data_IF_071829203618
#
_entry.id   IF_071829203618
#
_cell.length_a   1.000
_cell.length_b   1.000
_cell.length_c   1.000
_cell.angle_alpha   90.00
_cell.angle_beta   90.00
_cell.angle_gamma   90.00
#
_symmetry.space_group_name_H-M   'P 1'
#
loop_
_entity.id
_entity.type
_entity.pdbx_description
1 polymer ?
#
# COMPACT_ATOMS: atom_id res chain seq x y z
N UNK A 1 30.80 20.58 20.92
CA UNK A 1 30.22 18.96 19.89
C UNK A 1 30.63 17.77 20.99
N UNK A 2 31.84 17.68 21.59
CA UNK A 2 31.71 16.22 22.73
C UNK A 2 30.95 16.48 23.67
N UNK A 3 30.73 17.45 23.81
CA UNK A 3 29.78 17.55 25.73
C UNK A 3 28.24 17.13 25.24
N UNK A 4 27.83 17.78 24.22
CA UNK A 4 26.47 17.15 23.45
C UNK A 4 26.70 15.35 23.12
N UNK A 5 27.33 15.16 22.98
CA UNK A 5 27.21 13.65 22.80
C UNK A 5 27.54 12.79 23.90
N UNK A 6 28.13 13.48 24.56
CA UNK A 6 28.19 12.35 25.88
C UNK A 6 26.99 12.51 26.46
N UNK A 7 26.33 13.62 26.63
CA UNK A 7 25.06 13.79 27.12
C UNK A 7 23.75 12.74 26.70
N UNK A 8 24.17 12.77 24.92
CA UNK A 8 22.88 11.97 24.43
C UNK A 8 23.39 10.30 24.49
N UNK A 9 24.92 9.95 24.65
CA UNK A 9 24.76 8.80 25.35
C UNK A 9 24.72 8.45 26.07
N UNK A 10 24.99 9.35 27.33
CA UNK A 10 23.94 8.79 28.40
C UNK A 10 22.62 9.07 28.75
N UNK A 11 22.23 9.92 28.19
CA UNK A 11 20.49 10.10 28.19
C UNK A 11 19.86 8.23 27.36
N UNK A 12 20.39 7.89 26.18
CA UNK A 12 20.00 6.69 24.94
C UNK A 12 20.36 5.59 26.47
N UNK A 13 21.62 5.34 27.40
CA UNK A 13 21.86 4.30 27.73
C UNK A 13 20.55 4.43 29.49
N UNK A 14 20.43 5.85 29.97
CA UNK A 14 19.60 5.46 30.81
C UNK A 14 18.03 5.14 30.19
N UNK A 15 17.86 5.28 29.40
CA UNK A 15 16.49 4.68 28.46
C UNK A 15 16.37 3.22 28.65
N UNK A 16 17.70 2.68 28.37
CA UNK A 16 17.38 1.68 27.92
C UNK A 16 17.87 0.69 29.24
N UNK A 17 18.58 1.34 30.27
CA UNK A 17 18.19 0.88 31.43
C UNK A 17 16.59 0.45 32.01
N UNK A 18 16.17 2.14 31.86
CA UNK A 18 14.26 2.08 32.62
C UNK A 18 14.26 0.61 32.01
N UNK A 19 14.07 0.83 30.23
CA UNK A 19 12.98 -0.42 29.06
C UNK A 19 13.73 -1.44 29.87
N UNK A 20 14.90 -1.93 30.19
CA UNK A 20 15.38 -3.19 30.91
C UNK A 20 14.63 -3.80 32.14
N UNK A 21 15.15 -2.69 33.18
CA UNK A 21 14.27 -2.85 34.91
C UNK A 21 12.88 -2.97 34.31
N UNK A 22 11.77 -1.82 33.53
CA UNK A 22 10.65 -2.29 33.29
C UNK A 22 10.34 -3.60 32.90
N UNK A 23 11.00 -4.16 32.08
CA UNK A 23 10.87 -5.31 31.43
C UNK A 23 11.24 -6.66 32.23
N UNK A 24 12.13 -6.65 33.12
CA UNK A 24 11.99 -7.52 33.98
C UNK A 24 11.43 -7.88 35.02
N UNK A 25 11.00 -6.62 35.48
CA UNK A 25 10.01 -6.51 37.08
C UNK A 25 8.43 -6.60 36.10
N UNK A 26 8.04 -6.85 34.71
CA UNK A 26 6.67 -7.05 34.29
C UNK A 26 6.02 -8.25 34.90
N UNK A 27 5.50 -8.19 34.89
CA UNK A 27 3.96 -9.38 35.08
C UNK A 27 4.60 -10.71 33.52
N UNK A 28 4.02 -12.26 34.09
CA UNK A 28 4.51 -12.99 33.08
C UNK A 28 3.69 -12.71 31.82
N UNK A 29 2.67 -12.08 31.55
CA UNK A 29 1.76 -12.23 30.16
C UNK A 29 2.37 -10.84 29.61
N UNK A 30 2.47 -10.18 30.28
CA UNK A 30 2.82 -8.44 29.75
C UNK A 30 4.22 -8.73 29.22
N UNK A 31 5.24 -9.58 29.72
CA UNK A 31 6.52 -9.99 28.88
C UNK A 31 6.14 -10.80 27.74
N UNK A 32 5.24 -11.59 27.71
CA UNK A 32 4.94 -12.33 26.44
C UNK A 32 4.97 -11.25 25.46
N UNK A 33 3.66 -10.10 25.67
CA UNK A 33 3.11 -9.03 24.99
C UNK A 33 4.22 -8.70 23.81
N UNK A 34 5.18 -8.32 24.51
CA UNK A 34 6.42 -7.11 24.45
C UNK A 34 7.20 -8.41 23.53
N UNK A 35 7.69 -8.70 24.16
CA UNK A 35 8.37 -10.23 23.05
C UNK A 35 7.98 -10.72 21.59
N UNK A 36 6.45 -10.73 22.02
CA UNK A 36 5.52 -11.07 20.82
C UNK A 36 5.79 -9.57 20.08
N UNK A 37 5.40 -8.72 19.89
CA UNK A 37 5.48 -7.50 19.58
C UNK A 37 6.81 -7.17 18.98
N UNK A 38 7.91 -7.37 19.85
CA UNK A 38 9.63 -6.84 19.40
C UNK A 38 9.86 -7.85 18.29
N UNK A 39 9.99 -9.48 18.61
CA UNK A 39 10.53 -10.08 17.66
C UNK A 39 9.64 -10.57 16.57
N UNK A 40 8.10 -10.71 16.52
CA UNK A 40 7.40 -11.16 15.39
C UNK A 40 6.82 -9.81 15.10
N UNK A 41 6.35 -8.86 15.83
CA UNK A 41 5.52 -7.84 15.53
C UNK A 41 6.07 -6.89 14.43
N UNK A 42 7.30 -6.36 15.01
CA UNK A 42 8.17 -5.85 14.59
C UNK A 42 8.59 -6.14 13.12
N UNK A 43 9.35 -7.08 13.28
CA UNK A 43 10.00 -7.61 11.71
C UNK A 43 9.06 -8.01 10.72
N UNK A 44 8.14 -8.56 11.24
CA UNK A 44 7.01 -8.70 10.21
C UNK A 44 6.23 -7.38 9.32
N UNK A 45 6.24 -6.30 10.83
CA UNK A 45 5.86 -4.77 10.19
C UNK A 45 7.21 -4.61 9.30
N UNK A 46 8.02 -4.33 9.56
CA UNK A 46 9.12 -4.02 9.26
C UNK A 46 9.36 -4.31 7.37
N UNK A 47 9.55 -5.47 7.48
CA UNK A 47 9.37 -6.26 6.40
C UNK A 47 7.91 -6.18 5.24
N UNK A 48 7.11 -6.16 5.73
CA UNK A 48 5.67 -5.49 5.12
C UNK A 48 5.99 -4.49 4.85
N UNK A 49 5.71 -3.16 4.99
CA UNK A 49 6.37 -1.80 4.86
C UNK A 49 7.31 -1.87 4.00
N UNK A 50 8.32 -2.40 3.85
CA UNK A 50 9.81 -2.23 2.62
C UNK A 50 9.22 -2.80 1.93
N UNK A 51 8.54 -4.37 1.58
CA UNK A 51 8.39 -4.61 -0.01
C UNK A 51 6.71 -3.96 -0.19
N UNK A 52 6.01 -3.59 0.41
CA UNK A 52 4.66 -2.79 -0.12
C UNK A 52 5.22 -1.19 -0.47
N UNK A 53 6.31 -0.63 0.31
CA UNK A 53 7.26 0.41 -0.33
C UNK A 53 7.31 0.63 -1.83
N UNK A 54 8.58 -0.39 -1.71
CA UNK A 54 9.05 -0.91 -3.05
C UNK A 54 8.42 -1.01 -4.28
N UNK A 55 7.31 -1.27 -3.93
CA UNK A 55 6.15 -2.24 -4.84
C UNK A 55 5.30 -1.16 -5.48
N UNK A 56 5.16 -0.09 -4.88
CA UNK A 56 4.45 1.15 -4.62
C UNK A 56 5.21 2.28 -5.72
N UNK A 57 6.41 2.23 -5.49
CA UNK A 57 7.20 3.05 -6.37
C UNK A 57 7.58 2.68 -7.41
N UNK A 58 7.90 1.46 -7.56
CA UNK A 58 7.88 0.46 -8.90
C UNK A 58 6.78 1.00 -9.70
N UNK A 59 5.43 0.26 -9.26
CA UNK A 59 4.29 0.45 -10.23
C UNK A 59 3.95 2.15 -10.22
N UNK A 60 4.06 2.81 -9.29
CA UNK A 60 3.83 4.54 -9.36
C UNK A 60 5.19 5.40 -10.99
N UNK A 61 6.60 4.09 -10.44
CA UNK A 61 7.14 4.74 -11.79
C UNK A 61 7.15 4.65 -13.37
N UNK A 62 6.52 3.00 -13.45
CA UNK A 62 5.80 2.35 -14.47
C UNK A 62 5.04 2.93 -14.74
N UNK A 63 4.25 3.67 -14.22
CA UNK A 63 2.81 4.18 -14.45
C UNK A 63 3.21 5.62 -15.05
N UNK A 64 4.15 6.38 -14.29
CA UNK A 64 4.81 7.73 -15.07
C UNK A 64 5.47 7.82 -16.77
N UNK A 65 6.30 6.03 -16.41
CA UNK A 65 6.85 6.25 -17.62
C UNK A 65 5.68 5.51 -18.95
N UNK A 66 4.66 5.12 -18.49
CA UNK A 66 3.67 4.83 -19.65
C UNK A 66 2.62 5.77 -19.83
N UNK A 67 2.64 7.15 -18.97
CA UNK A 67 2.06 8.41 -19.58
C UNK A 67 2.87 9.31 -19.98
N UNK A 68 4.60 9.39 -19.94
CA UNK A 68 5.60 9.77 -20.74
C UNK A 68 5.83 9.40 -21.99
N UNK A 69 5.19 8.07 -22.47
CA UNK A 69 5.08 7.20 -23.78
C UNK A 69 3.88 7.94 -24.46
N UNK A 70 2.75 7.91 -24.11
CA UNK A 70 1.60 7.99 -24.25
C UNK A 70 1.63 9.06 -25.04
N UNK A 71 1.97 10.73 -23.84
CA UNK A 71 1.83 11.69 -24.38
C UNK A 71 2.99 12.30 -25.52
N UNK A 72 3.61 11.41 -25.78
CA UNK A 72 4.48 11.72 -27.42
C UNK A 72 4.13 11.27 -28.12
N UNK A 73 3.18 10.29 -28.17
CA UNK A 73 2.71 9.36 -29.82
C UNK A 73 1.69 9.68 -30.02
N UNK A 74 0.87 10.59 -28.83
CA UNK A 74 -0.71 11.39 -29.31
C UNK A 74 -1.59 10.09 -30.12
N UNK A 75 -1.27 9.25 -29.96
CA UNK A 75 -2.08 8.13 -31.30
C UNK A 75 -2.74 6.68 -29.64
N UNK A 76 -3.94 6.57 -30.46
CA UNK A 76 -4.16 5.34 -29.25
C UNK A 76 -3.57 4.13 -30.24
N UNK A 77 -3.83 3.57 -31.14
CA UNK A 77 -3.46 2.56 -32.10
C UNK A 77 -2.13 2.59 -31.94
N UNK A 78 -0.94 3.58 -32.22
CA UNK A 78 0.54 3.50 -31.95
C UNK A 78 1.26 3.09 -30.82
N UNK A 79 -0.05 2.96 -29.67
CA UNK A 79 1.13 2.98 -28.05
C UNK A 79 0.93 0.97 -28.39
N UNK A 80 0.48 0.44 -29.25
CA UNK A 80 0.53 -0.97 -29.69
C UNK A 80 1.58 -1.58 -29.95
N UNK A 81 2.71 -0.95 -30.71
CA UNK A 81 3.62 -0.91 -30.57
C UNK A 81 4.62 -0.75 -29.74
N UNK A 82 4.37 -0.37 -28.70
CA UNK A 82 5.32 -0.15 -27.46
C UNK A 82 4.79 -0.76 -26.18
N UNK A 83 3.84 -1.49 -26.46
CA UNK A 83 3.06 -1.91 -25.42
C UNK A 83 4.19 -3.23 -24.78
N UNK A 84 5.06 -3.95 -25.71
CA UNK A 84 5.36 -4.97 -25.22
C UNK A 84 7.22 -4.09 -24.28
N UNK A 85 7.42 -3.03 -24.67
CA UNK A 85 8.55 -2.74 -23.37
C UNK A 85 8.09 -1.69 -22.49
N UNK A 86 6.90 -1.90 -22.46
CA UNK A 86 6.08 -1.06 -20.97
C UNK A 86 5.73 -2.08 -20.06
N UNK A 87 5.45 -2.02 -18.52
CA UNK A 87 4.72 -3.04 -17.66
C UNK A 87 4.35 -1.82 -16.90
N UNK A 88 3.55 -2.17 -16.28
CA UNK A 88 2.61 -2.00 -14.87
C UNK A 88 1.05 -1.76 -15.55
N UNK A 89 0.19 -0.87 -14.34
CA UNK A 89 -1.17 -1.38 -14.69
C UNK A 89 -1.70 -0.94 -15.46
N UNK A 90 -1.23 0.65 -16.08
CA UNK A 90 -1.64 1.05 -16.89
C UNK A 90 -1.30 0.82 -18.65
N UNK A 91 -0.35 -0.01 -18.26
CA UNK A 91 -0.30 -1.12 -19.24
C UNK A 91 -0.73 -1.59 -19.79
N UNK A 92 -1.77 -2.60 -19.12
CA UNK A 92 -2.39 -3.42 -19.13
C UNK A 92 -3.86 -3.03 -19.25
N UNK A 93 -4.12 -1.79 -18.86
CA UNK A 93 -5.43 -1.57 -18.99
C UNK A 93 -5.50 -0.80 -20.69
N UNK A 94 -4.39 -0.40 -21.46
CA UNK A 94 -4.15 0.19 -21.90
C UNK A 94 -4.63 -1.52 -23.54
N UNK A 95 -3.23 -2.47 -23.22
CA UNK A 95 -3.62 -3.43 -23.73
C UNK A 95 -4.85 -4.69 -24.18
N UNK A 96 -5.69 -4.04 -22.76
CA UNK A 96 -6.85 -5.10 -22.73
C UNK A 96 -7.79 -3.94 -23.66
N UNK A 97 -7.97 -2.84 -23.78
CA UNK A 97 -8.91 -1.66 -24.18
C UNK A 97 -8.14 -2.02 -26.01
N UNK A 98 -6.93 -2.12 -26.48
CA UNK A 98 -6.53 -2.53 -27.77
C UNK A 98 -6.71 -3.71 -28.10
N UNK A 99 -6.71 -4.99 -27.26
CA UNK A 99 -7.42 -6.08 -27.84
C UNK A 99 -8.53 -6.56 -27.83
N UNK A 100 -9.52 -5.78 -27.17
CA UNK A 100 -11.34 -5.64 -27.40
C UNK A 100 -11.39 -4.47 -28.53
N UNK A 101 -10.86 -3.75 -28.95
CA UNK A 101 -10.81 -3.14 -30.36
C UNK A 101 -10.87 -3.73 -31.17
N UNK A 102 -9.39 -4.75 -31.47
CA UNK A 102 -9.21 -5.66 -32.41
C UNK A 102 -10.54 -6.84 -32.79
N UNK A 103 -10.58 -7.28 -31.29
CA UNK A 103 -12.09 -8.14 -31.39
C UNK A 103 -13.37 -7.56 -32.00
N UNK A 104 -13.93 -6.58 -31.46
CA UNK A 104 -14.75 -5.98 -32.15
C UNK A 104 -14.46 -5.27 -33.66
N UNK A 105 -13.96 -5.06 -34.15
CA UNK A 105 -12.74 -5.01 -35.52
C UNK A 105 -12.60 -6.55 -36.23
N UNK A 106 -13.00 -7.40 -35.69
CA UNK A 106 -12.47 -8.82 -36.04
C UNK A 106 -11.34 -9.01 -36.89
N UNK A 107 -10.47 -8.08 -36.10
CA UNK A 107 -8.81 -8.66 -36.66
C UNK A 107 -7.95 -9.57 -35.69
N UNK A 108 -7.41 -10.89 -36.85
CA UNK A 108 -6.54 -11.43 -36.11
C UNK A 108 -5.45 -11.55 -35.38
N UNK A 109 -4.77 -12.40 -34.39
CA UNK A 109 -4.02 -12.01 -33.64
C UNK A 109 -2.53 -11.68 -34.77
N UNK A 110 -2.54 -12.17 -36.08
CA UNK A 110 -1.69 -12.15 -36.78
C UNK A 110 -1.28 -10.92 -37.44
N UNK A 111 -2.66 -10.31 -37.58
CA UNK A 111 -2.73 -8.84 -38.02
C UNK A 111 -3.03 -7.79 -37.42
N UNK A 112 -3.11 -7.70 -35.86
CA UNK A 112 -2.52 -6.86 -34.87
C UNK A 112 -1.35 -5.50 -35.31
N UNK A 113 -0.44 -6.52 -35.23
CA UNK A 113 0.93 -5.70 -35.60
C UNK A 113 0.83 -4.82 -36.94
N UNK A 114 0.25 -5.00 -37.90
CA UNK A 114 0.06 -3.99 -39.02
C UNK A 114 -1.14 -2.94 -38.38
N UNK A 115 -2.03 -3.52 -38.05
CA UNK A 115 -3.00 -2.76 -37.97
C UNK A 115 -2.72 -1.12 -36.38
N UNK A 116 -1.67 -1.92 -35.66
CA UNK A 116 -1.36 -0.76 -34.90
C UNK A 116 -0.12 0.10 -35.67
N UNK A 117 0.35 -0.36 -36.86
CA UNK A 117 1.11 0.36 -37.58
C UNK A 117 0.40 0.81 -38.93
N UNK A 118 -0.58 0.76 -39.25
CA UNK A 118 -1.30 1.55 -40.10
C UNK A 118 -2.22 3.11 -39.45
N UNK A 119 -2.72 2.98 -38.23
CA UNK A 119 -2.57 3.84 -37.42
C UNK A 119 -4.59 4.49 -37.64
N UNK A 120 -5.40 3.37 -38.75
CA UNK A 120 -6.46 4.47 -38.91
C UNK A 120 -7.29 2.78 -38.43
N UNK A 121 -8.74 3.17 -38.24
CA UNK A 121 -10.03 2.78 -37.92
C UNK A 121 -10.93 3.01 -39.35
N UNK A 122 -10.31 1.54 -40.26
CA UNK A 122 -11.67 1.41 -40.78
C UNK A 122 -13.09 1.37 -41.24
N UNK A 123 -13.32 0.78 -39.96
CA UNK A 123 -14.24 0.45 -39.67
C UNK A 123 -15.15 1.63 -38.86
N UNK A 124 -16.56 1.95 -39.22
CA UNK A 124 -17.27 2.29 -38.25
C UNK A 124 -17.85 1.64 -36.78
N UNK A 125 -17.28 2.32 -35.86
CA UNK A 125 -17.52 1.87 -34.67
C UNK A 125 -19.07 1.85 -34.03
N UNK A 126 -19.89 0.72 -33.95
CA UNK A 126 -21.19 1.18 -32.94
C UNK A 126 -21.09 1.58 -31.24
N UNK A 127 -22.14 2.41 -30.97
CA UNK A 127 -21.67 3.01 -29.66
C UNK A 127 -21.90 1.75 -28.45
N UNK A 128 -22.53 0.47 -29.20
CA UNK A 128 -22.81 -0.66 -28.34
C UNK A 128 -21.07 -1.29 -28.32
N UNK A 129 -20.14 -0.84 -29.74
CA UNK A 129 -19.01 -1.71 -29.55
C UNK A 129 -17.82 -0.83 -28.91
N UNK A 130 -18.34 0.64 -28.61
CA UNK A 130 -17.69 1.17 -27.80
C UNK A 130 -17.95 1.00 -26.50
N UNK A 131 -18.91 1.11 -25.57
CA UNK A 131 -19.65 0.69 -24.76
C UNK A 131 -18.91 -1.11 -23.98
N UNK A 132 -18.75 -1.67 -25.30
CA UNK A 132 -18.12 -3.28 -24.63
C UNK A 132 -16.42 -2.95 -24.20
N UNK A 133 -16.14 -1.69 -25.62
CA UNK A 133 -14.27 -1.84 -24.87
C UNK A 133 -14.61 -0.75 -23.77
N UNK A 134 -15.30 0.06 -23.32
CA UNK A 134 -14.88 0.71 -21.66
C UNK A 134 -15.57 -0.33 -20.93
N UNK A 135 -16.47 -1.54 -21.23
CA UNK A 135 -16.51 -2.31 -19.91
C UNK A 135 -15.80 -3.04 -19.73
N UNK A 136 -14.88 -3.37 -21.11
CA UNK A 136 -13.50 -4.45 -20.51
C UNK A 136 -12.61 -3.98 -20.30
N UNK A 137 -11.99 -2.68 -20.39
CA UNK A 137 -11.43 -1.45 -19.34
C UNK A 137 -11.41 -1.57 -18.10
N UNK A 138 -12.82 -1.46 -18.06
CA UNK A 138 -12.98 -0.81 -16.62
C UNK A 138 -12.93 -2.01 -15.49
N UNK A 139 -13.45 -3.49 -16.25
CA UNK A 139 -13.23 -4.64 -15.66
C UNK A 139 -11.39 -4.77 -15.11
N UNK A 140 -10.50 -4.46 -16.44
CA UNK A 140 -9.62 -4.66 -15.80
C UNK A 140 -8.68 -3.77 -15.14
N UNK A 141 -9.26 -2.26 -14.90
CA UNK A 141 -8.90 -1.05 -14.31
C UNK A 141 -9.29 -1.88 -12.66
N UNK A 142 -10.43 -2.47 -12.53
CA UNK A 142 -11.12 -2.95 -11.18
C UNK A 142 -10.28 -4.09 -10.49
N UNK A 143 -9.46 -5.01 -11.74
CA UNK A 143 -8.98 -6.08 -11.13
C UNK A 143 -7.46 -5.56 -10.78
N UNK A 144 -6.61 -4.44 -11.67
CA UNK A 144 -5.04 -3.63 -11.23
C UNK A 144 -5.47 -2.86 -9.28
N UNK A 145 -6.46 -2.95 -9.12
CA UNK A 145 -7.24 -2.12 -7.97
C UNK A 145 -6.99 -2.73 -7.11
N UNK A 146 -7.71 -4.42 -7.18
CA UNK A 146 -7.72 -5.67 -6.03
C UNK A 146 -6.22 -6.23 -5.91
N UNK A 147 -5.56 -5.91 -6.92
CA UNK A 147 -3.58 -6.30 -6.86
C UNK A 147 -3.44 -5.56 -6.55
N UNK A 148 -3.91 -4.03 -6.22
CA UNK A 148 -2.87 -2.68 -5.88
C UNK A 148 -3.35 -3.01 -3.74
N UNK A 149 -4.31 -3.34 -3.93
CA UNK A 149 -4.58 -3.76 -2.42
C UNK A 149 -4.21 -4.49 -1.58
N UNK A 150 -4.23 -5.52 -2.08
CA UNK A 150 -3.81 -7.56 -1.91
C UNK A 150 -2.86 -6.78 -0.78
N UNK A 151 -1.85 -6.28 -1.10
CA UNK A 151 -0.82 -6.43 -0.34
C UNK A 151 -1.20 -5.15 1.40
N UNK A 152 -1.67 -4.71 1.27
CA UNK A 152 -2.31 -3.56 2.31
C UNK A 152 -2.83 -4.20 3.40
N UNK A 153 -3.45 -5.39 3.93
CA UNK A 153 -4.25 -5.91 4.49
C UNK A 153 -3.77 -6.01 5.77
N UNK A 154 -2.74 -6.75 5.64
CA UNK A 154 -1.49 -6.97 6.66
C UNK A 154 -0.76 -5.76 7.75
N UNK A 155 -0.45 -5.09 6.42
CA UNK A 155 -0.01 -3.72 7.16
C UNK A 155 -1.44 -2.77 7.90
N UNK A 156 -2.43 -2.59 7.08
CA UNK A 156 -3.81 -2.26 7.80
C UNK A 156 -4.23 -2.78 9.42
N UNK A 157 -3.82 -4.12 8.84
CA UNK A 157 -3.59 -5.28 10.40
C UNK A 157 -2.73 -4.72 11.36
N UNK A 158 -1.65 -4.31 11.28
CA UNK A 158 -0.59 -3.57 12.22
C UNK A 158 -1.27 -2.48 12.89
N UNK A 159 -1.75 -1.34 11.74
CA UNK A 159 -2.15 -0.17 12.49
C UNK A 159 -2.72 -0.26 13.25
N UNK A 160 -4.13 -1.19 13.35
CA UNK A 160 -4.91 -1.52 14.47
C UNK A 160 -5.20 -2.61 15.17
N UNK A 161 -4.42 -3.33 15.27
CA UNK A 161 -4.11 -4.20 16.31
C UNK A 161 -2.91 -3.90 17.28
N UNK A 162 -1.82 -3.82 16.85
CA UNK A 162 -0.67 -3.53 17.33
C UNK A 162 -1.08 -2.02 18.68
N UNK A 163 -1.37 -0.97 18.61
CA UNK A 163 -1.72 -0.03 19.94
C UNK A 163 -2.50 -0.98 20.62
N UNK A 164 -3.63 -1.54 20.06
CA UNK A 164 -4.51 -2.59 21.17
C UNK A 164 -4.38 -3.41 21.72
N UNK A 165 -2.92 -4.57 21.17
CA UNK A 165 -2.02 -5.12 22.08
C UNK A 165 -1.54 -4.27 23.27
N UNK A 166 -0.66 -3.18 22.46
CA UNK A 166 0.01 -2.43 24.30
C UNK A 166 -1.40 -1.94 25.19
N UNK A 167 -2.15 -1.63 24.68
CA UNK A 167 -3.26 -1.00 25.62
C UNK A 167 -3.82 -2.08 26.10
N UNK A 168 -3.59 -3.40 26.08
CA UNK A 168 -4.56 -5.00 26.38
C UNK A 168 -3.42 -4.98 27.73
N UNK A 169 -1.81 -4.83 27.04
CA UNK A 169 -1.05 -5.40 28.06
C UNK A 169 -0.85 -4.35 29.30
N UNK A 170 -1.40 -3.05 28.93
CA UNK A 170 -1.45 -2.01 30.15
C UNK A 170 -2.27 -2.42 31.33
N UNK A 171 -3.69 -2.75 30.77
CA UNK A 171 -4.61 -2.81 31.42
C UNK A 171 -4.73 -4.37 32.12
N UNK A 172 -4.12 -5.35 31.73
CA UNK A 172 -3.75 -6.58 32.19
C UNK A 172 -2.69 -6.09 33.48
N UNK A 173 -1.80 -5.73 32.92
CA UNK A 173 -0.36 -5.54 34.09
C UNK A 173 -0.92 -4.62 34.96
N UNK A 174 -1.69 -3.59 35.40
CA UNK A 174 -2.27 -3.10 36.23
C UNK A 174 -3.50 -3.65 37.00
N UNK A 175 -4.13 -4.24 36.10
CA UNK A 175 -5.09 -5.60 37.24
C UNK A 175 -4.24 -6.64 38.17
N UNK A 176 -3.17 -7.10 37.11
CA UNK A 176 -2.32 -8.05 38.03
C UNK A 176 -1.58 -7.35 39.45
N UNK A 177 -1.37 -6.37 38.99
CA UNK A 177 -0.64 -5.17 40.21
C UNK A 177 -1.71 -4.92 41.35
N UNK A 178 -2.90 -4.81 41.03
CA UNK A 178 -4.41 -4.48 41.99
C UNK A 178 -4.42 -5.61 42.55
N UNK A 179 -4.17 -6.57 42.08
CA UNK A 179 -4.71 -7.89 42.56
C UNK A 179 -3.48 -8.73 44.17
N UNK A 180 -2.44 -8.70 43.63
CA UNK A 180 -1.24 -8.54 44.72
C UNK A 180 -1.45 -7.66 45.82
N UNK A 181 -1.82 -6.20 45.55
CA UNK A 181 -2.00 -5.61 46.51
C UNK A 181 -3.28 -6.23 47.66
N UNK A 182 -4.31 -6.75 47.21
CA UNK A 182 -5.51 -7.10 47.55
C UNK A 182 -5.01 -8.51 48.54
N UNK A 183 -4.15 -9.46 47.64
CA UNK A 183 -3.80 -10.54 48.60
C UNK A 183 -2.85 -10.41 50.01
N UNK A 184 -1.47 -9.10 49.74
CA UNK A 184 -0.59 -8.85 50.46
C UNK A 184 -1.06 -7.78 51.56
N UNK A 185 -2.56 -7.34 51.49
CA UNK A 185 -2.80 -6.10 52.70
C UNK A 185 -2.18 -4.93 52.77
N UNK A 186 -1.27 -4.80 51.70
CA UNK A 186 -0.11 -3.50 52.40
C UNK A 186 0.05 -2.81 50.64
N UNK A 187 -0.22 -1.69 50.60
CA UNK A 187 -0.45 -0.55 49.30
C UNK A 187 0.74 -0.12 49.19
N UNK A 188 1.76 -0.56 49.47
CA UNK A 188 3.57 0.49 49.67
C UNK A 188 3.60 0.68 48.10
N UNK A 189 4.16 1.71 47.97
CA UNK A 189 4.19 2.57 46.46
C UNK A 189 5.48 1.87 45.81
N UNK A 190 6.53 1.33 46.64
CA UNK A 190 7.56 0.44 46.31
C UNK A 190 7.47 -0.61 45.66
N UNK A 191 6.60 -1.36 45.73
CA UNK A 191 6.00 -2.29 45.62
C UNK A 191 5.01 -2.46 44.12
N UNK A 192 4.24 -1.61 44.23
CA UNK A 192 3.66 -1.28 42.93
C UNK A 192 4.18 -0.57 41.53
N UNK A 193 5.61 0.29 41.86
CA UNK A 193 5.69 0.98 40.92
C UNK A 193 6.40 0.03 39.58
N UNK A 194 6.89 -1.01 39.86
CA UNK A 194 8.02 -2.29 39.15
C UNK A 194 6.62 -2.55 37.80
N UNK A 195 5.08 -3.20 39.01
CA UNK A 195 4.37 -3.77 37.95
C UNK A 195 3.52 -2.84 37.01
N UNK A 196 3.36 -1.47 37.58
CA UNK A 196 3.04 -0.20 36.66
C UNK A 196 4.16 -0.36 35.45
N UNK A 197 5.42 0.39 35.93
CA UNK A 197 6.03 0.47 34.36
C UNK A 197 6.51 -0.71 33.62
N UNK A 198 6.08 -1.69 33.77
CA UNK A 198 6.08 -3.03 33.17
C UNK A 198 5.02 -3.05 32.17
N UNK A 199 3.54 -2.76 32.69
CA UNK A 199 2.21 -2.49 32.26
C UNK A 199 2.45 -1.45 31.10
N UNK A 200 2.95 -0.32 31.38
CA UNK A 200 3.20 0.97 30.24
C UNK A 200 3.85 0.57 29.13
N UNK A 201 5.20 -0.57 29.44
CA UNK A 201 6.12 -0.20 28.46
C UNK A 201 5.72 -1.48 27.32
N UNK A 202 4.28 -2.21 27.50
CA UNK A 202 3.95 -3.21 26.70
C UNK A 202 2.80 -1.82 25.70
N UNK A 203 2.20 -0.65 26.11
CA UNK A 203 1.83 0.21 25.00
C UNK A 203 2.78 0.97 24.32
N UNK A 204 4.34 1.70 25.24
CA UNK A 204 5.34 2.23 23.85
C UNK A 204 5.75 0.96 23.32
N UNK A 205 5.87 -0.22 23.25
CA UNK A 205 6.10 -0.99 21.84
C UNK A 205 5.02 -1.48 21.30
N UNK A 206 3.73 -1.52 21.36
CA UNK A 206 2.89 -1.37 20.61
C UNK A 206 2.53 0.30 19.69
N UNK A 207 3.30 1.78 20.25
CA UNK A 207 3.11 2.23 19.87
C UNK A 207 4.59 2.29 18.78
N UNK A 208 5.23 1.53 18.83
CA UNK A 208 6.66 1.51 18.30
C UNK A 208 6.51 0.61 17.10
N UNK A 209 6.07 -0.22 17.10
CA UNK A 209 5.12 -0.87 15.72
C UNK A 209 4.10 -0.25 14.93
N UNK A 210 2.93 0.61 15.69
CA UNK A 210 2.09 0.84 14.89
C UNK A 210 2.74 2.22 14.42
N UNK A 211 2.85 2.77 14.96
CA UNK A 211 3.36 4.29 14.08
C UNK A 211 4.12 4.64 12.93
N UNK A 212 5.13 3.70 12.50
CA UNK A 212 5.91 3.38 11.23
C UNK A 212 4.63 2.83 10.62
N UNK A 213 4.45 1.77 10.61
CA UNK A 213 3.51 0.91 10.08
C UNK A 213 1.64 1.82 9.72
N UNK A 214 1.55 3.17 10.49
CA UNK A 214 0.59 3.59 9.97
C UNK A 214 0.78 5.26 9.05
N UNK A 215 2.16 5.65 9.18
CA UNK A 215 3.43 6.57 8.23
C UNK A 215 2.93 6.03 6.79
N UNK A 216 4.09 4.68 6.41
CA UNK A 216 3.84 3.91 5.70
C UNK A 216 2.47 3.54 5.07
N UNK A 217 1.37 3.07 5.76
CA UNK A 217 0.09 3.14 5.16
C UNK A 217 -0.84 4.28 4.16
N UNK A 218 -0.59 5.40 5.27
CA UNK A 218 -1.26 6.16 4.16
C UNK A 218 -0.15 6.92 3.24
N UNK A 219 1.11 6.70 3.02
CA UNK A 219 2.30 7.17 2.30
C UNK A 219 1.89 6.11 0.73
N UNK A 220 1.21 4.51 1.15
CA UNK A 220 1.43 3.92 0.34
C UNK A 220 0.09 4.01 -0.68
N UNK A 221 -1.06 4.37 0.45
CA UNK A 221 -2.41 4.40 -0.42
C UNK A 221 -2.59 5.82 -1.38
N UNK A 222 -1.53 6.60 -0.83
CA UNK A 222 -1.52 8.06 -1.38
C UNK A 222 -1.14 8.04 -3.12
N UNK A 223 -0.34 6.76 -3.35
CA UNK A 223 0.45 6.52 -4.11
C UNK A 223 -0.43 5.41 -4.97
N UNK A 224 -0.97 4.74 -4.65
CA UNK A 224 -1.92 3.78 -5.21
C UNK A 224 -3.32 4.44 -5.86
N UNK A 225 -3.85 5.44 -5.10
CA UNK A 225 -4.72 6.01 -5.68
C UNK A 225 -4.49 6.87 -6.67
N UNK A 226 -3.56 7.42 -6.43
CA UNK A 226 -3.45 8.15 -7.87
C UNK A 226 -2.63 7.44 -9.04
N UNK A 227 -2.44 5.77 -8.96
CA UNK A 227 -2.37 5.30 -9.78
C UNK A 227 -3.82 4.40 -10.14
N UNK A 228 -4.61 4.41 -9.39
CA UNK A 228 -6.19 4.46 -9.73
C UNK A 228 -6.40 5.52 -10.63
N UNK A 229 -6.24 6.81 -10.10
CA UNK A 229 -7.16 7.87 -11.00
C UNK A 229 -6.20 8.10 -12.27
N UNK A 230 -5.13 7.85 -12.40
CA UNK A 230 -4.30 7.92 -13.72
C UNK A 230 -5.18 7.12 -14.85
N UNK A 231 -5.34 5.68 -13.82
CA UNK A 231 -6.03 4.36 -14.68
C UNK A 231 -7.54 4.90 -15.52
N UNK A 232 -8.24 5.47 -14.09
CA UNK A 232 -9.51 6.14 -14.75
C UNK A 232 -9.81 7.13 -16.03
N UNK A 233 -8.89 8.29 -15.69
CA UNK A 233 -8.24 9.12 -16.70
C UNK A 233 -7.83 8.76 -18.39
N UNK A 234 -7.03 7.37 -17.92
CA UNK A 234 -6.88 7.08 -19.27
C UNK A 234 -7.77 6.48 -19.86
N UNK A 235 -8.80 5.43 -19.46
CA UNK A 235 -9.78 4.77 -19.64
C UNK A 235 -10.78 5.77 -20.69
N UNK A 236 -11.07 6.89 -19.36
CA UNK A 236 -11.84 7.98 -20.31
C UNK A 236 -11.10 8.58 -21.26
N UNK A 237 -10.07 8.65 -21.71
CA UNK A 237 -9.53 9.73 -22.52
C UNK A 237 -9.35 8.67 -23.83
N UNK A 238 -9.31 7.19 -23.60
CA UNK A 238 -8.95 6.48 -24.22
C UNK A 238 -10.31 6.06 -25.27
N UNK A 239 -11.49 6.17 -24.31
CA UNK A 239 -13.19 6.09 -24.91
C UNK A 239 -13.44 7.09 -25.88
N UNK A 240 -12.71 8.23 -25.53
CA UNK A 240 -13.20 9.30 -26.06
C UNK A 240 -12.34 9.73 -27.31
N UNK A 241 -11.39 9.44 -27.40
CA UNK A 241 -10.30 9.31 -28.58
C UNK A 241 -11.09 8.16 -29.71
N UNK A 242 -11.54 7.54 -29.38
CA UNK A 242 -12.47 6.42 -30.36
C UNK A 242 -13.45 7.03 -30.70
N UNK A 243 -14.02 7.89 -30.18
CA UNK A 243 -15.50 8.51 -30.39
C UNK A 243 -14.77 9.82 -31.23
N UNK A 244 -14.26 10.31 -31.54
CA UNK A 244 -14.15 11.66 -32.32
C UNK A 244 -12.99 10.97 -33.24
N UNK A 245 -12.37 9.86 -33.61
CA UNK A 245 -11.76 9.22 -34.64
C UNK A 245 -13.31 8.52 -35.64
N UNK A 246 -14.09 7.98 -34.51
CA UNK A 246 -15.05 7.87 -35.31
C UNK A 246 -15.87 8.28 -36.35
N UNK A 247 -16.23 9.89 -35.45
CA UNK A 247 -16.96 11.01 -35.82
C UNK A 247 -16.36 11.78 -36.97
N UNK A 248 -14.93 12.24 -36.79
CA UNK A 248 -14.26 12.72 -38.01
C UNK A 248 -14.03 11.85 -39.44
N UNK A 249 -14.35 10.51 -39.46
CA UNK A 249 -14.53 9.98 -40.81
C UNK A 249 -16.22 10.34 -41.17
N UNK A 250 -16.88 10.42 -40.41
CA UNK A 250 -18.32 10.92 -40.73
C UNK A 250 -18.69 12.18 -41.75
N UNK A 251 -17.57 13.03 -41.78
CA UNK A 251 -17.71 14.31 -42.28
C UNK A 251 -17.17 14.25 -43.55
N UNK A 252 -16.27 13.18 -44.14
CA UNK A 252 -15.25 13.21 -45.59
C UNK A 252 -16.27 12.47 -46.15
#
# INVERSE_FOLDING_TARGET
MNIFLAQATSQSMRFFEIVWTAFQTSDSLSKGIVLFLFFVGSPVAWTTIYCNFRAAIARKRESNNFMKVYDKIHSLLGMGLYLEKLSGPLKNVCETGLIELCNVLRIDESHRWNFYRTGSIAQKLTHSDIEKIRVSMNRQVNHEVLELESGMAFLSCCVTVAPFLGLFGTVWGVMVTFMAIANTGSAELTALAPGISGALLTTVMGLFVAIPSVLSNILINDMQNKICLQMDVFLDEFVASLSLENAGEAQQ
#
